data_IF_108548130047
#
_entry.id   IF_108548130047
#
_cell.length_a   1.000
_cell.length_b   1.000
_cell.length_c   1.000
_cell.angle_alpha   90.00
_cell.angle_beta   90.00
_cell.angle_gamma   90.00
#
_symmetry.space_group_name_H-M   'P 1'
#
loop_
_entity.id
_entity.type
_entity.pdbx_description
1 polymer ?
#
# COMPACT_ATOMS: atom_id res chain seq x y z
N UNK A 1 31.07 -7.43 0.52
CA UNK A 1 30.18 -6.05 1.05
C UNK A 1 28.86 -6.79 0.47
N UNK A 2 27.50 -6.62 1.77
CA UNK A 2 26.17 -7.48 1.55
C UNK A 2 25.61 -5.63 0.08
N UNK A 3 25.07 -6.15 -0.82
CA UNK A 3 24.49 -5.42 -2.01
C UNK A 3 23.12 -4.80 -1.55
N UNK A 4 22.67 -3.87 -1.64
CA UNK A 4 21.83 -3.23 -1.58
C UNK A 4 20.43 -3.31 -1.82
N UNK A 5 19.64 -3.35 -1.58
CA UNK A 5 18.52 -3.90 -1.41
C UNK A 5 17.10 -2.65 -1.21
N UNK A 6 16.43 -2.95 -2.39
CA UNK A 6 14.82 -2.06 -2.18
C UNK A 6 13.59 -3.27 -1.65
N UNK A 7 13.22 -3.03 -0.50
CA UNK A 7 12.15 -3.28 0.34
C UNK A 7 10.45 -2.33 -0.03
N UNK A 8 9.77 -2.98 -1.20
CA UNK A 8 8.94 -2.04 -1.01
C UNK A 8 7.87 -2.96 -0.20
N UNK A 9 7.02 -1.80 0.49
CA UNK A 9 6.10 -2.36 1.81
C UNK A 9 4.73 -1.95 1.07
N UNK A 10 3.68 -2.90 1.03
CA UNK A 10 1.92 -2.45 1.03
C UNK A 10 1.62 -2.05 2.54
N UNK A 11 0.23 -1.76 2.19
CA UNK A 11 0.10 -0.67 3.66
C UNK A 11 -1.36 -1.50 4.34
N UNK A 12 -2.26 -1.38 3.26
CA UNK A 12 -3.68 -2.37 4.24
C UNK A 12 -3.86 -3.81 3.92
N UNK A 13 -3.59 -4.37 5.23
CA UNK A 13 -3.32 -5.80 5.16
C UNK A 13 -2.29 -6.29 4.95
N UNK A 14 -0.89 -5.67 5.17
CA UNK A 14 0.05 -6.00 5.25
C UNK A 14 1.13 -5.31 6.38
N UNK A 15 0.91 -4.50 6.80
CA UNK A 15 1.60 -3.48 8.32
C UNK A 15 0.26 -2.99 9.11
N UNK A 16 -0.82 -2.49 8.35
CA UNK A 16 -1.90 -2.24 9.15
C UNK A 16 -3.33 -2.53 8.73
N UNK A 17 -4.19 -2.26 9.50
CA UNK A 17 -5.94 -1.84 8.60
C UNK A 17 -6.74 -1.21 9.59
N UNK A 18 -6.85 -0.43 9.36
CA UNK A 18 -7.97 1.36 9.45
C UNK A 18 -9.10 0.86 10.09
N UNK A 19 -9.58 -0.42 10.23
CA UNK A 19 -11.07 -0.54 10.42
C UNK A 19 -11.51 -0.14 10.00
N UNK A 20 -11.45 -0.11 8.53
CA UNK A 20 -12.31 0.46 7.03
C UNK A 20 -12.49 2.20 7.23
N UNK A 21 -11.43 2.84 7.94
CA UNK A 21 -11.24 4.69 7.75
C UNK A 21 -11.89 4.77 6.29
N UNK A 22 -10.66 4.19 5.31
CA UNK A 22 -10.63 4.96 3.93
C UNK A 22 -12.17 4.47 3.42
N UNK A 23 -12.51 3.50 3.34
CA UNK A 23 -13.83 3.19 2.61
C UNK A 23 -15.01 4.14 3.09
N UNK A 24 -14.87 4.23 4.68
CA UNK A 24 -16.09 5.21 5.18
C UNK A 24 -15.88 6.70 4.70
N UNK A 25 -14.31 7.13 4.90
CA UNK A 25 -14.07 8.31 4.17
C UNK A 25 -14.53 8.58 2.83
N UNK A 26 -13.95 7.60 2.13
CA UNK A 26 -14.31 7.70 0.77
C UNK A 26 -16.00 7.33 0.37
N UNK A 27 -16.51 6.99 1.14
CA UNK A 27 -17.85 6.83 0.33
C UNK A 27 -18.82 8.12 0.96
N UNK A 28 -17.91 8.97 2.28
CA UNK A 28 -18.57 10.31 2.41
C UNK A 28 -18.16 11.55 1.28
N UNK A 29 -16.79 11.25 1.01
CA UNK A 29 -15.95 12.45 0.02
C UNK A 29 -17.09 12.75 -0.57
N UNK A 30 -16.94 11.06 -1.78
CA UNK A 30 -18.09 10.97 -2.72
C UNK A 30 -19.04 11.57 -3.11
N UNK A 31 -20.20 11.17 -1.61
CA UNK A 31 -21.23 11.70 -1.83
C UNK A 31 -21.33 13.28 -1.58
N UNK A 32 -20.34 13.90 -0.73
CA UNK A 32 -19.95 15.22 -0.70
C UNK A 32 -19.64 16.16 -1.91
N UNK A 33 -18.73 15.44 -2.67
CA UNK A 33 -18.16 16.13 -3.29
C UNK A 33 -19.32 16.17 -5.12
N UNK A 34 -20.03 14.86 -5.59
CA UNK A 34 -20.86 14.57 -6.15
C UNK A 34 -21.90 14.43 -5.90
N UNK A 35 -22.76 14.51 -4.78
CA UNK A 35 -23.89 14.03 -4.88
C UNK A 35 -25.11 12.79 -4.74
N UNK A 36 -23.51 11.78 -5.01
CA UNK A 36 -23.99 9.99 -5.02
C UNK A 36 -23.46 9.64 -3.88
N UNK A 37 -24.70 8.96 -3.34
CA UNK A 37 -24.61 7.87 -2.35
C UNK A 37 -23.77 6.34 -2.53
N UNK A 38 -23.56 5.76 -1.42
CA UNK A 38 -23.11 4.36 -1.89
C UNK A 38 -22.52 3.95 -3.37
N UNK A 39 -21.24 4.64 -3.71
CA UNK A 39 -20.93 4.63 -5.20
C UNK A 39 -19.47 3.59 -4.96
N UNK A 40 -19.08 3.10 -3.91
CA UNK A 40 -18.61 2.22 -3.37
C UNK A 40 -19.32 0.91 -3.37
N UNK A 41 -19.77 0.59 -3.30
CA UNK A 41 -21.32 -0.66 -3.13
C UNK A 41 -20.76 -1.79 -3.57
N UNK A 42 -20.15 -3.13 -3.37
CA UNK A 42 -19.98 -4.20 -3.82
C UNK A 42 -18.48 -3.97 -4.60
N UNK A 43 -17.85 -2.76 -4.79
CA UNK A 43 -15.98 -2.69 -5.10
C UNK A 43 -15.08 -3.70 -3.95
N UNK A 44 -13.97 -4.13 -4.99
CA UNK A 44 -13.55 -4.70 -4.16
C UNK A 44 -11.86 -4.06 -3.71
N UNK A 45 -11.80 -3.46 -2.77
CA UNK A 45 -10.58 -2.52 -2.17
C UNK A 45 -8.93 -3.20 -2.23
N UNK A 46 -8.74 -4.65 -2.27
CA UNK A 46 -7.61 -5.21 -1.88
C UNK A 46 -6.82 -4.74 -3.40
N UNK A 47 -5.65 -4.51 -2.80
CA UNK A 47 -4.61 -4.03 -3.52
C UNK A 47 -5.05 -3.02 -5.08
N UNK A 48 -6.12 -2.15 -5.05
CA UNK A 48 -6.38 -1.22 -5.81
C UNK A 48 -5.85 -0.08 -5.79
N UNK A 49 -5.33 1.02 -6.70
CA UNK A 49 -4.93 2.48 -6.23
C UNK A 49 -6.70 3.08 -6.25
N UNK A 50 -6.21 4.17 -4.73
CA UNK A 50 -7.51 5.22 -4.35
C UNK A 50 -7.71 5.70 -6.23
N UNK A 51 -7.04 5.74 -6.66
CA UNK A 51 -7.30 6.72 -8.59
C UNK A 51 -8.19 5.80 -9.28
N UNK A 52 -7.63 4.53 -9.31
CA UNK A 52 -8.67 3.68 -10.11
C UNK A 52 -10.01 3.69 -9.61
N UNK A 53 -10.13 3.47 -8.41
CA UNK A 53 -11.20 2.90 -7.46
C UNK A 53 -12.22 4.52 -7.49
N UNK A 54 -11.35 5.68 -7.65
CA UNK A 54 -12.59 7.17 -7.93
C UNK A 54 -12.39 6.96 -9.64
N UNK A 55 -12.02 6.45 -10.43
CA UNK A 55 -12.25 6.26 -11.67
C UNK A 55 -13.31 5.35 -11.72
N UNK A 56 -13.19 4.06 -11.05
CA UNK A 56 -14.80 3.59 -11.82
C UNK A 56 -15.99 4.05 -10.90
N UNK A 57 -15.75 4.59 -9.66
CA UNK A 57 -16.67 5.01 -9.19
C UNK A 57 -17.46 6.24 -9.84
N UNK A 58 -16.78 7.05 -10.74
CA UNK A 58 -16.88 8.29 -11.41
C UNK A 58 -17.88 7.70 -12.91
N UNK A 59 -17.25 6.45 -13.72
CA UNK A 59 -18.24 5.85 -14.55
C UNK A 59 -19.38 5.45 -14.16
N UNK A 60 -19.31 4.60 -13.27
CA UNK A 60 -21.09 3.98 -12.23
C UNK A 60 -21.89 5.37 -11.78
N UNK A 61 -21.30 6.28 -11.82
CA UNK A 61 -22.36 7.45 -11.52
C UNK A 61 -22.31 8.16 -13.13
N UNK A 62 -22.25 7.53 -14.01
CA UNK A 62 -22.09 8.37 -15.32
C UNK A 62 -21.74 9.93 -14.90
N UNK A 63 -20.50 10.38 -14.34
CA UNK A 63 -19.70 11.34 -14.29
C UNK A 63 -18.95 11.40 -15.11
N UNK A 64 -17.79 12.64 -15.46
CA UNK A 64 -16.78 12.42 -16.06
C UNK A 64 -15.80 12.19 -15.26
N UNK A 65 -14.89 11.62 -15.73
CA UNK A 65 -13.85 10.85 -15.15
C UNK A 65 -12.45 12.06 -15.49
N UNK A 66 -12.31 13.07 -14.99
CA UNK A 66 -11.23 13.96 -15.34
C UNK A 66 -10.32 14.02 -14.15
N UNK A 67 -8.62 14.88 -14.35
CA UNK A 67 -8.03 15.39 -13.00
C UNK A 67 -8.68 16.03 -12.71
N UNK A 68 -9.92 17.38 -12.94
CA UNK A 68 -10.03 18.21 -11.44
C UNK A 68 -11.32 17.14 -10.65
N UNK A 69 -12.55 16.21 -11.29
CA UNK A 69 -13.15 15.30 -10.78
C UNK A 69 -12.30 15.11 -9.66
N UNK A 70 -10.96 14.06 -9.79
CA UNK A 70 -10.11 13.26 -8.92
C UNK A 70 -9.66 14.53 -7.76
N UNK A 71 -9.15 15.56 -8.20
CA UNK A 71 -8.80 16.89 -7.24
C UNK A 71 -10.00 17.38 -6.00
N UNK A 72 -11.11 17.43 -6.57
CA UNK A 72 -11.93 17.85 -6.11
C UNK A 72 -12.26 16.73 -4.91
N UNK A 73 -12.20 15.29 -5.40
CA UNK A 73 -12.34 14.23 -5.06
C UNK A 73 -11.94 14.52 -3.83
N UNK A 74 -10.24 13.97 -3.57
CA UNK A 74 -9.44 14.02 -2.78
C UNK A 74 -9.32 15.66 -2.26
N UNK A 75 -9.40 16.24 -2.12
CA UNK A 75 -10.02 17.40 -1.14
C UNK A 75 -10.45 17.03 -0.25
N UNK A 76 -11.72 16.36 -0.25
CA UNK A 76 -12.84 16.07 0.88
C UNK A 76 -12.55 14.89 1.37
N UNK A 77 -11.59 14.04 0.29
CA UNK A 77 -11.25 13.03 0.62
C UNK A 77 -10.29 12.55 2.23
N UNK A 78 -9.51 13.46 2.17
CA UNK A 78 -8.17 13.38 2.78
C UNK A 78 -8.50 13.79 4.44
N UNK A 79 -9.33 15.18 4.58
CA UNK A 79 -9.81 15.70 5.90
C UNK A 79 -10.73 14.48 6.23
N UNK A 80 -11.28 14.07 5.54
CA UNK A 80 -12.58 13.25 6.41
C UNK A 80 -11.52 11.87 6.48
N UNK A 81 -10.40 11.54 6.09
CA UNK A 81 -10.08 10.21 6.40
C UNK A 81 -9.18 10.34 7.66
N UNK A 82 -8.02 11.84 7.83
CA UNK A 82 -8.21 12.07 9.22
C UNK A 82 -9.13 11.87 10.45
N UNK A 83 -10.70 12.43 10.06
CA UNK A 83 -11.54 11.80 10.99
C UNK A 83 -11.95 10.86 11.29
N UNK A 84 -12.60 9.90 10.17
CA UNK A 84 -12.68 8.47 10.08
C UNK A 84 -11.67 7.60 10.97
N UNK A 85 -10.49 7.89 10.75
CA UNK A 85 -9.19 6.74 11.70
C UNK A 85 -9.33 7.17 12.88
N UNK A 86 -9.77 8.37 13.21
CA UNK A 86 -9.81 8.48 15.15
C UNK A 86 -11.21 7.53 15.48
N UNK A 87 -12.02 6.99 14.96
CA UNK A 87 -13.23 6.43 15.18
C UNK A 87 -13.10 4.74 15.42
N UNK A 88 -14.04 4.42 16.17
CA UNK A 88 -13.99 2.86 16.19
C UNK A 88 -14.47 2.40 14.80
N UNK A 89 -13.13 1.14 14.32
CA UNK A 89 -13.44 0.37 13.19
C UNK A 89 -14.21 -0.24 13.44
N UNK A 90 -14.66 -0.91 12.07
CA UNK A 90 -15.87 -2.20 11.48
C UNK A 90 -14.64 -3.17 11.36
N UNK A 91 -14.45 -4.04 12.27
CA UNK A 91 -13.56 -5.30 11.74
C UNK A 91 -12.08 -4.71 12.09
N UNK A 92 -11.16 -5.47 12.09
CA UNK A 92 -9.82 -5.15 12.46
C UNK A 92 -9.28 -3.26 12.41
N UNK A 93 -8.89 -3.31 13.68
CA UNK A 93 -8.32 -1.58 13.39
C UNK A 93 -7.02 -1.66 14.03
N UNK A 94 -5.59 -2.02 13.68
CA UNK A 94 -4.39 -1.93 14.43
C UNK A 94 -3.10 -2.72 13.33
N UNK A 95 -1.86 -2.56 13.83
CA UNK A 95 -0.95 -3.67 13.67
C UNK A 95 -1.31 -4.63 13.15
N UNK A 96 -0.82 -5.13 11.72
CA UNK A 96 -0.50 -6.76 11.21
C UNK A 96 0.41 -7.16 12.23
N UNK A 97 0.36 -8.28 12.66
CA UNK A 97 1.53 -9.63 13.51
C UNK A 97 2.63 -9.26 13.09
N UNK A 98 3.96 -8.56 13.60
CA UNK A 98 5.31 -9.07 13.62
C UNK A 98 5.44 -7.41 12.20
N UNK A 99 4.51 -6.25 12.49
CA UNK A 99 4.65 -5.20 11.04
C UNK A 99 5.82 -4.57 11.92
N UNK A 100 5.68 -4.46 13.02
CA UNK A 100 6.60 -3.26 13.69
C UNK A 100 7.71 -3.88 14.22
N UNK A 101 7.87 -4.77 14.49
CA UNK A 101 9.27 -5.57 14.88
C UNK A 101 9.88 -5.94 13.89
N UNK A 102 9.29 -5.73 12.83
CA UNK A 102 9.85 -6.35 11.44
C UNK A 102 10.65 -5.17 11.12
N UNK A 103 9.54 -3.99 10.91
CA UNK A 103 10.44 -2.46 10.61
C UNK A 103 11.61 -2.65 11.99
N UNK A 104 11.39 -2.07 12.71
CA UNK A 104 13.00 -1.91 13.98
C UNK A 104 13.29 -3.25 13.38
N UNK A 105 13.45 -4.28 13.44
CA UNK A 105 14.63 -4.83 12.98
C UNK A 105 15.70 -4.36 11.24
N UNK A 106 14.58 -4.15 10.78
CA UNK A 106 14.80 -3.73 9.32
C UNK A 106 16.09 -2.25 9.70
N UNK A 107 15.32 -1.57 10.30
CA UNK A 107 16.54 -0.48 10.78
C UNK A 107 18.02 -0.24 10.41
N UNK A 108 18.27 -1.68 11.50
CA UNK A 108 19.90 -1.68 11.57
C UNK A 108 20.69 -2.09 10.24
N UNK A 109 19.63 -2.28 9.36
CA UNK A 109 20.37 -3.00 8.16
C UNK A 109 20.30 -1.64 7.10
N UNK A 110 21.38 -1.18 7.34
CA UNK A 110 21.63 0.14 6.53
C UNK A 110 22.01 -0.14 5.01
N UNK A 111 22.16 -1.52 4.01
CA UNK A 111 22.09 -1.75 3.32
C UNK A 111 20.73 -2.30 2.36
N UNK A 112 19.74 -1.91 3.23
CA UNK A 112 18.32 -2.25 2.90
C UNK A 112 17.13 -0.93 2.92
N UNK A 113 17.18 -0.62 2.09
CA UNK A 113 16.17 0.57 1.73
C UNK A 113 14.89 0.49 1.99
N UNK A 114 14.32 0.94 2.73
CA UNK A 114 12.11 0.61 3.12
C UNK A 114 11.74 1.87 2.01
N UNK A 115 10.77 1.88 1.31
CA UNK A 115 9.99 2.60 1.32
C UNK A 115 8.62 1.86 0.89
N UNK A 116 7.40 2.95 1.06
CA UNK A 116 6.19 2.03 0.32
C UNK A 116 5.61 2.04 -1.09
N UNK A 117 4.91 1.04 -1.32
CA UNK A 117 4.41 0.50 -2.60
C UNK A 117 2.83 0.40 -2.25
N UNK A 118 1.81 1.49 -2.67
CA UNK A 118 0.58 1.14 -1.70
C UNK A 118 -0.80 2.03 -3.06
N UNK A 119 -1.30 1.39 -3.03
CA UNK A 119 -2.43 1.78 -3.64
C UNK A 119 -3.43 3.58 -3.18
N UNK A 120 -3.05 3.80 -1.87
CA UNK A 120 -3.25 5.23 -1.37
C UNK A 120 -3.24 6.15 -2.01
N UNK A 121 -3.71 7.35 -2.23
CA UNK A 121 -2.87 8.58 -1.76
C UNK A 121 -1.88 8.64 -0.69
N UNK A 122 -0.92 9.60 -1.64
CA UNK A 122 0.08 9.85 -0.20
C UNK A 122 -0.37 10.73 0.78
N UNK A 123 -1.10 11.27 0.83
CA UNK A 123 -1.29 12.07 2.44
C UNK A 123 -3.03 11.05 2.89
N UNK A 124 -3.64 10.00 2.26
CA UNK A 124 -3.56 9.46 2.97
C UNK A 124 -2.77 7.86 3.76
N UNK A 125 -1.61 7.47 2.72
CA UNK A 125 -0.79 6.73 3.53
C UNK A 125 -0.13 7.17 4.72
N UNK A 126 0.11 8.72 4.82
CA UNK A 126 0.92 9.32 6.07
C UNK A 126 -0.23 9.12 6.68
N UNK A 127 -1.53 10.09 6.55
CA UNK A 127 -2.77 9.91 7.79
C UNK A 127 -2.77 8.50 8.56
N UNK A 128 -2.61 7.31 7.94
CA UNK A 128 -3.01 5.71 8.12
C UNK A 128 -1.45 5.59 9.13
N UNK A 129 -0.18 5.57 8.49
CA UNK A 129 0.99 5.42 8.92
C UNK A 129 1.10 6.18 10.38
N UNK A 130 0.74 7.45 10.34
CA UNK A 130 1.20 8.77 11.74
C UNK A 130 0.34 8.06 12.60
N UNK A 131 -1.05 7.26 12.34
CA UNK A 131 -2.11 7.51 13.53
C UNK A 131 -1.38 5.96 14.05
N UNK A 132 -0.39 5.02 13.45
CA UNK A 132 0.21 3.50 13.94
C UNK A 132 1.20 3.64 14.41
N UNK A 133 1.90 5.11 14.35
CA UNK A 133 3.33 5.40 14.93
C UNK A 133 4.23 4.66 13.32
N UNK A 134 3.67 4.60 12.07
CA UNK A 134 4.85 3.79 11.21
C UNK A 134 5.39 4.69 10.27
N UNK A 135 5.16 5.79 10.15
CA UNK A 135 5.49 6.46 9.27
C UNK A 135 7.12 7.04 9.35
N UNK A 136 7.75 7.20 10.33
CA UNK A 136 9.32 7.27 10.24
C UNK A 136 10.12 6.08 9.55
N UNK A 137 9.47 5.61 9.73
CA UNK A 137 10.25 4.09 8.85
C UNK A 137 10.28 3.95 7.48
N UNK A 138 9.88 4.78 6.89
CA UNK A 138 9.73 5.18 5.18
C UNK A 138 9.68 6.35 4.57
N UNK A 139 11.10 6.89 4.02
CA UNK A 139 11.49 8.47 3.27
C UNK A 139 10.72 8.30 2.04
N UNK A 140 10.36 7.82 1.49
CA UNK A 140 9.63 7.78 -0.07
C UNK A 140 8.98 6.17 -0.02
N UNK A 141 8.32 6.53 -1.54
CA UNK A 141 7.12 5.47 -1.81
C UNK A 141 6.51 5.84 -3.22
N UNK A 142 5.80 4.78 -3.88
CA UNK A 142 4.79 5.31 -4.78
C UNK A 142 3.40 4.86 -4.41
N UNK A 143 2.82 5.94 -5.08
CA UNK A 143 1.42 6.14 -4.04
C UNK A 143 0.14 6.20 -5.54
N UNK A 144 -0.70 6.41 -5.30
CA UNK A 144 -1.83 6.55 -6.12
C UNK A 144 -1.83 7.36 -6.97
N UNK A 145 -1.50 8.38 -6.43
CA UNK A 145 -0.76 9.92 -7.21
C UNK A 145 0.40 9.83 -8.55
N UNK A 146 1.02 8.77 -8.28
CA UNK A 146 1.64 8.90 -9.26
C UNK A 146 1.07 7.77 -10.72
N UNK A 147 0.34 6.46 -10.56
CA UNK A 147 -0.47 6.31 -11.52
C UNK A 147 -1.57 5.58 -10.83
N UNK A 148 -2.72 5.28 -11.80
CA UNK A 148 -3.73 4.54 -11.22
C UNK A 148 -3.57 2.77 -11.80
N UNK A 149 -2.48 2.42 -12.45
CA UNK A 149 -2.31 1.29 -12.72
C UNK A 149 -0.86 0.51 -11.52
N UNK A 150 -1.65 0.05 -10.39
CA UNK A 150 -0.48 -0.39 -9.51
C UNK A 150 1.32 -0.87 -10.14
N UNK A 151 1.10 -1.39 -11.54
CA UNK A 151 1.56 -2.31 -12.16
C UNK A 151 3.20 -1.26 -12.63
N UNK A 152 2.61 0.08 -12.13
CA UNK A 152 3.87 1.48 -12.86
C UNK A 152 4.52 1.68 -11.43
N UNK A 153 3.93 1.16 -10.12
CA UNK A 153 3.86 1.79 -9.05
C UNK A 153 6.04 1.37 -8.57
N UNK A 154 5.83 0.28 -8.95
CA UNK A 154 6.99 -0.36 -8.68
C UNK A 154 8.84 0.16 -9.26
N UNK A 155 8.77 0.47 -10.63
CA UNK A 155 9.69 1.36 -11.28
C UNK A 155 9.77 2.87 -11.11
N UNK A 156 8.55 3.29 -10.40
CA UNK A 156 8.34 3.93 -9.77
C UNK A 156 9.34 4.72 -8.61
N UNK A 157 8.86 3.74 -7.78
CA UNK A 157 9.36 3.45 -6.47
C UNK A 157 11.07 3.65 -6.52
N UNK A 158 11.61 2.57 -7.35
CA UNK A 158 12.76 2.07 -7.90
C UNK A 158 13.24 3.64 -8.16
N UNK A 159 12.84 4.32 -9.11
CA UNK A 159 13.14 5.33 -9.82
C UNK A 159 13.68 6.75 -8.50
N UNK A 160 12.88 6.45 -8.06
CA UNK A 160 12.58 7.91 -6.69
C UNK A 160 14.00 7.56 -5.73
N UNK A 161 14.64 5.70 -5.62
CA UNK A 161 16.00 5.81 -4.86
C UNK A 161 16.84 7.23 -5.28
N UNK A 162 17.12 7.56 -6.60
CA UNK A 162 18.29 8.36 -7.05
C UNK A 162 17.21 9.60 -6.12
N UNK A 163 16.51 10.47 -5.57
CA UNK A 163 16.18 11.45 -4.93
C UNK A 163 16.90 11.57 -3.59
N UNK A 164 16.89 10.27 -2.78
CA UNK A 164 17.43 10.11 -1.83
C UNK A 164 18.84 9.68 -1.88
N UNK A 165 19.85 9.87 -3.05
CA UNK A 165 21.22 9.06 -2.79
C UNK A 165 21.40 7.88 -2.74
N UNK A 166 20.39 7.26 -3.45
CA UNK A 166 20.50 5.61 -3.33
C UNK A 166 20.67 5.40 -5.38
N UNK A 167 21.64 5.49 -5.65
CA UNK A 167 22.14 4.71 -7.11
C UNK A 167 21.29 3.74 -8.00
N UNK A 168 20.06 4.12 -8.78
CA UNK A 168 19.12 2.88 -9.14
C UNK A 168 20.39 1.49 -9.10
N UNK A 169 21.41 2.11 -10.13
CA UNK A 169 22.08 0.82 -10.46
C UNK A 169 22.85 0.21 -9.04
N UNK A 170 22.93 0.49 -8.36
CA UNK A 170 23.31 0.10 -7.10
C UNK A 170 22.05 -0.88 -6.49
N UNK A 171 20.86 -0.89 -6.81
CA UNK A 171 19.83 -1.68 -6.64
C UNK A 171 19.95 -3.02 -7.09
N UNK A 172 20.31 -4.27 -6.28
CA UNK A 172 20.58 -5.63 -7.22
C UNK A 172 19.31 -5.89 -6.61
N UNK A 173 18.54 -6.03 -6.08
CA UNK A 173 17.15 -6.96 -5.91
C UNK A 173 15.88 -5.55 -5.41
N UNK A 174 15.04 -5.99 -5.54
CA UNK A 174 13.72 -5.38 -5.17
C UNK A 174 12.57 -6.33 -4.88
N UNK A 175 12.46 -6.38 -3.30
CA UNK A 175 11.60 -6.96 -2.97
C UNK A 175 10.37 -6.26 -2.78
N UNK A 176 9.00 -6.71 -2.85
CA UNK A 176 7.59 -6.59 -2.49
C UNK A 176 7.12 -7.72 -1.41
N UNK A 177 6.66 -6.49 -0.41
CA UNK A 177 5.87 -7.11 0.76
C UNK A 177 4.69 -6.54 0.45
N UNK A 178 3.67 -8.09 0.15
CA UNK A 178 1.99 -7.53 -0.07
C UNK A 178 1.31 -8.86 0.66
N UNK A 179 -0.31 -8.29 0.73
CA UNK A 179 -1.29 -9.12 0.89
C UNK A 179 -2.15 -9.41 -0.44
N UNK A 180 -1.83 -9.24 -1.37
CA UNK A 180 -3.02 -9.15 -2.32
C UNK A 180 -2.18 -9.63 -3.58
N UNK A 181 -3.07 -10.64 -4.93
CA UNK A 181 -2.55 -11.02 -5.97
C UNK A 181 -2.16 -9.97 -6.65
N UNK A 182 -2.63 -8.47 -6.31
CA UNK A 182 -1.91 -7.48 -7.06
C UNK A 182 -0.79 -7.12 -6.82
N UNK A 183 0.18 -7.41 -5.40
CA UNK A 183 1.25 -7.05 -4.82
C UNK A 183 2.20 -8.02 -5.72
N UNK A 184 1.63 -9.54 -5.71
CA UNK A 184 2.69 -10.55 -6.77
C UNK A 184 2.56 -10.00 -7.93
N UNK A 185 1.28 -9.46 -8.39
CA UNK A 185 1.22 -9.38 -10.16
C UNK A 185 2.09 -7.79 -10.37
N UNK A 186 2.53 -6.80 -9.92
CA UNK A 186 3.24 -5.70 -9.83
C UNK A 186 4.54 -5.87 -10.00
N UNK A 187 4.83 -6.99 -8.60
CA UNK A 187 6.32 -7.35 -8.35
C UNK A 187 6.52 -8.28 -9.91
N UNK A 188 6.04 -9.25 -10.27
CA UNK A 188 6.48 -9.73 -11.20
C UNK A 188 6.43 -9.24 -12.77
N UNK A 189 5.58 -8.25 -13.08
CA UNK A 189 5.75 -7.06 -13.95
C UNK A 189 6.60 -6.56 -14.16
N UNK A 190 7.47 -6.02 -12.97
CA UNK A 190 8.26 -5.34 -12.53
C UNK A 190 10.06 -6.45 -12.58
N UNK A 191 9.89 -7.47 -12.62
CA UNK A 191 10.52 -8.05 -12.41
C UNK A 191 11.45 -8.78 -10.61
N UNK A 192 10.78 -7.83 -9.84
CA UNK A 192 10.73 -7.67 -8.76
C UNK A 192 10.52 -9.16 -7.80
N UNK A 193 10.95 -9.62 -6.94
CA UNK A 193 10.60 -10.55 -5.99
C UNK A 193 9.45 -9.78 -4.98
N UNK A 194 8.18 -10.95 -5.33
CA UNK A 194 7.08 -10.99 -4.26
C UNK A 194 7.03 -12.16 -2.74
N UNK A 195 7.27 -11.27 -1.63
CA UNK A 195 6.86 -12.14 -0.58
C UNK A 195 5.18 -11.68 0.23
N UNK A 196 4.82 -12.50 -0.15
CA UNK A 196 3.19 -12.13 0.22
C UNK A 196 2.76 -12.90 1.44
N UNK A 197 1.77 -11.77 2.33
CA UNK A 197 1.75 -12.20 3.98
C UNK A 197 -0.21 -12.45 3.54
N UNK A 198 -0.47 -13.44 4.27
CA UNK A 198 -1.94 -13.92 4.21
C UNK A 198 -2.60 -13.15 5.93
N UNK A 199 -2.11 -11.85 5.97
CA UNK A 199 -3.14 -11.18 6.63
C UNK A 199 -4.03 -10.24 6.46
N UNK A 200 -4.11 -10.36 4.94
CA UNK A 200 -5.52 -9.34 4.42
C UNK A 200 -6.53 -10.56 4.31
N UNK A 201 -7.31 -10.11 3.02
CA UNK A 201 -8.24 -10.82 2.20
C UNK A 201 -7.98 -12.25 1.26
N UNK A 202 -6.88 -12.61 1.63
CA UNK A 202 -6.41 -13.77 0.79
C UNK A 202 -5.84 -14.91 1.64
N UNK A 203 -6.19 -16.16 1.30
CA UNK A 203 -5.44 -17.51 2.23
C UNK A 203 -4.00 -17.29 1.69
N UNK A 204 -2.99 -18.10 2.36
CA UNK A 204 -2.06 -19.03 1.99
C UNK A 204 -1.73 -19.87 0.40
N UNK A 205 -2.74 -20.26 0.34
CA UNK A 205 -2.90 -21.05 -0.93
C UNK A 205 -3.34 -20.43 -2.06
N UNK A 206 -4.23 -19.40 -1.66
CA UNK A 206 -4.60 -18.83 -2.80
C UNK A 206 -3.21 -17.59 -3.43
N UNK A 207 -2.25 -16.97 -2.23
CA UNK A 207 -1.35 -16.38 -2.51
C UNK A 207 0.15 -16.91 -3.26
N UNK A 208 -0.42 -18.65 -3.01
CA UNK A 208 0.84 -18.83 -3.77
C UNK A 208 0.32 -19.68 -5.09
N UNK A 209 -1.27 -19.69 -5.42
CA UNK A 209 -1.31 -20.13 -6.77
C UNK A 209 -1.57 -18.81 -7.28
N UNK A 210 -1.42 -17.48 -7.20
CA UNK A 210 -1.07 -16.35 -7.85
C UNK A 210 0.22 -16.02 -8.23
N UNK A 211 0.91 -17.28 -7.69
CA UNK A 211 2.54 -17.44 -8.18
C UNK A 211 3.45 -16.06 -7.16
N UNK A 212 3.26 -15.96 -5.60
CA UNK A 212 4.33 -15.07 -4.84
C UNK A 212 5.51 -16.33 -5.01
N UNK A 213 6.54 -15.54 -4.74
CA UNK A 213 8.12 -16.56 -4.91
C UNK A 213 8.21 -16.97 -3.23
N UNK A 214 7.46 -16.28 -2.35
CA UNK A 214 7.10 -16.81 -0.90
C UNK A 214 5.69 -16.45 -0.43
N UNK A 215 5.16 -17.23 0.62
CA UNK A 215 3.99 -16.65 1.40
C UNK A 215 4.51 -17.17 2.81
N UNK A 216 4.09 -16.06 3.70
CA UNK A 216 3.71 -16.18 4.74
C UNK A 216 2.35 -15.88 5.35
N UNK A 217 2.34 -16.96 6.76
CA UNK A 217 1.01 -16.02 7.43
C UNK A 217 1.17 -15.06 7.96
N UNK A 218 2.19 -14.37 9.12
CA UNK A 218 2.21 -12.86 9.02
C UNK A 218 3.73 -12.75 9.01
N UNK A 219 4.24 -11.44 9.70
CA UNK A 219 5.25 -11.27 9.47
C UNK A 219 5.98 -11.39 11.49
N UNK A 220 5.31 -11.95 12.07
CA UNK A 220 5.50 -12.23 13.42
C UNK A 220 7.30 -12.88 13.60
N UNK A 221 7.29 -14.08 12.67
CA UNK A 221 8.70 -14.58 12.49
C UNK A 221 9.85 -13.63 12.18
N UNK A 222 10.09 -12.53 12.96
CA UNK A 222 10.94 -11.52 11.80
C UNK A 222 12.60 -12.54 11.31
N UNK A 223 13.10 -13.52 12.57
CA UNK A 223 14.40 -13.94 11.99
C UNK A 223 14.13 -14.69 10.69
N UNK A 224 12.73 -15.42 10.21
CA UNK A 224 12.46 -15.90 9.14
C UNK A 224 12.49 -15.19 8.14
N UNK A 225 11.59 -13.93 8.45
CA UNK A 225 11.21 -12.69 7.50
C UNK A 225 12.73 -12.30 6.56
N UNK A 226 13.59 -11.69 8.10
CA UNK A 226 14.65 -11.28 7.49
C UNK A 226 16.24 -12.11 6.81
N UNK A 227 15.75 -13.41 7.38
CA UNK A 227 16.62 -14.78 6.09
C UNK A 227 15.84 -14.49 4.73
N UNK A 228 14.87 -14.12 4.23
CA UNK A 228 14.34 -13.95 2.95
C UNK A 228 14.73 -12.48 2.53
N UNK A 229 14.87 -11.63 3.26
CA UNK A 229 15.48 -10.26 2.69
C UNK A 229 17.05 -10.12 2.84
N UNK A 230 17.75 -10.80 3.43
CA UNK A 230 19.27 -10.70 3.41
C UNK A 230 19.51 -11.73 2.58
#
# INVERSE_FOLDING_TARGET
MMKPGLILFDIDGTLLLSGRAGLRAMTRAFEQTFGVANAFAGESFGGRTDSFLISRALQGAGLPDTPEAHARFKANYIPLLAEEIEQPGTGHKGLMPGARELLEALHDHHHLHLALLTGNYREAAEIKLEHFELWEFFEWGAFADDHHDRNQLVPIARSRAETYDIPVEAIERVIVIGDTPHDIECARVAGARCIAVATGGFTVDQLREAGADEVLPDLSDTEAVLALLL
#
